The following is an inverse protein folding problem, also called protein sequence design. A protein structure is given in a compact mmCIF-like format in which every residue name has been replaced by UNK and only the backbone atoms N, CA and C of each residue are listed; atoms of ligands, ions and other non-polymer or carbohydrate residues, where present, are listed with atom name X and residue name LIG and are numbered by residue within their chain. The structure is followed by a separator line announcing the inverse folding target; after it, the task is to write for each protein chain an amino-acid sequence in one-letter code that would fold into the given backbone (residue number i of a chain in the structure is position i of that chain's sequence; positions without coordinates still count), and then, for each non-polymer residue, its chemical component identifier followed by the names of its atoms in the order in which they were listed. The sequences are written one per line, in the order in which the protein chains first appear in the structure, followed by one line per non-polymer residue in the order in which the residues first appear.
data_IF_576750014443
#
_entry.id   IF_576750014443
#
_cell.length_a   1.000
_cell.length_b   1.000
_cell.length_c   1.000
_cell.angle_alpha   90.00
_cell.angle_beta   90.00
_cell.angle_gamma   90.00
#
_symmetry.space_group_name_H-M   'P 1'
#
loop_
_entity.id
_entity.type
_entity.pdbx_description
1 polymer ?
#
# COMPACT_ATOMS: atom_id res chain seq x y z
N UNK A 1 9.16 -11.70 4.45
CA UNK A 1 8.47 -10.67 5.75
C UNK A 1 7.33 -11.88 6.24
N UNK A 2 6.82 -11.40 7.10
CA UNK A 2 5.91 -12.36 7.82
C UNK A 2 4.59 -11.22 8.36
N UNK A 3 3.15 -11.28 7.89
CA UNK A 3 2.45 -10.73 8.35
C UNK A 3 1.36 -11.46 9.32
N UNK A 4 1.21 -11.23 10.27
CA UNK A 4 -0.01 -11.83 11.12
C UNK A 4 -1.03 -10.67 11.84
N UNK A 5 -2.15 -11.36 11.23
CA UNK A 5 -3.19 -10.25 11.18
C UNK A 5 -4.88 -11.06 11.84
N UNK A 6 -5.25 -10.09 11.87
CA UNK A 6 -7.48 -10.93 12.75
C UNK A 6 -8.05 -9.86 11.77
N UNK A 7 -8.56 -10.98 10.95
CA UNK A 7 -9.75 -10.15 9.76
C UNK A 7 -10.46 -10.34 10.32
N UNK A 8 -11.12 -11.02 11.16
CA UNK A 8 -12.50 -11.23 12.31
C UNK A 8 -13.62 -9.84 11.53
N UNK A 9 -12.79 -8.70 12.50
CA UNK A 9 -13.55 -7.50 12.28
C UNK A 9 -14.61 -7.11 10.96
N UNK A 10 -13.80 -7.92 9.96
CA UNK A 10 -14.44 -7.28 8.84
C UNK A 10 -15.65 -7.77 8.44
N UNK A 11 -16.04 -9.13 8.94
CA UNK A 11 -16.90 -10.10 8.86
C UNK A 11 -16.80 -10.65 6.71
N UNK A 12 -18.37 -10.83 6.43
CA UNK A 12 -18.10 -11.15 4.48
C UNK A 12 -18.48 -9.79 4.03
N UNK A 13 -17.61 -8.61 4.49
CA UNK A 13 -17.69 -7.43 3.95
C UNK A 13 -16.59 -7.85 2.62
N UNK A 14 -16.37 -6.09 2.45
CA UNK A 14 -15.22 -6.57 1.23
C UNK A 14 -14.15 -5.77 2.09
N UNK A 15 -14.44 -5.68 3.36
CA UNK A 15 -12.89 -4.97 4.05
C UNK A 15 -11.85 -5.83 4.19
N UNK A 16 -12.05 -7.13 4.84
CA UNK A 16 -11.09 -8.34 4.29
C UNK A 16 -10.24 -8.69 3.35
N UNK A 17 -11.08 -8.58 2.20
CA UNK A 17 -10.47 -8.29 0.72
C UNK A 17 -9.39 -7.37 0.22
N UNK A 18 -9.48 -6.02 0.92
CA UNK A 18 -8.89 -4.67 0.46
C UNK A 18 -7.57 -5.24 1.83
N UNK A 19 -8.14 -5.39 2.76
CA UNK A 19 -6.98 -5.89 4.14
C UNK A 19 -5.77 -6.75 3.28
N UNK A 20 -6.34 -7.63 2.59
CA UNK A 20 -5.51 -8.61 1.97
C UNK A 20 -4.77 -8.22 0.65
N UNK A 21 -5.41 -7.64 0.51
CA UNK A 21 -4.81 -6.52 -1.14
C UNK A 21 -3.49 -5.86 -0.67
N UNK A 22 -3.92 -5.38 0.33
CA UNK A 22 -2.32 -4.20 0.81
C UNK A 22 -1.16 -5.47 0.92
N UNK A 23 -1.13 -7.07 1.25
CA UNK A 23 0.07 -7.76 1.64
C UNK A 23 0.25 -7.62 0.05
N UNK A 24 -0.29 -8.10 -1.31
CA UNK A 24 0.06 -7.91 -2.47
C UNK A 24 0.50 -6.71 -2.75
N UNK A 25 0.22 -5.78 -2.81
CA UNK A 25 0.88 -4.19 -2.67
C UNK A 25 2.65 -4.05 -1.91
N UNK A 26 2.58 -4.34 -0.94
CA UNK A 26 3.90 -4.53 0.48
C UNK A 26 4.66 -5.36 -0.63
N UNK A 27 4.21 -6.89 -0.94
CA UNK A 27 5.78 -7.05 -1.33
C UNK A 27 5.69 -6.68 -2.85
N UNK A 28 5.36 -6.59 -3.63
CA UNK A 28 5.68 -5.81 -4.71
C UNK A 28 6.49 -4.53 -4.05
N UNK A 29 6.22 -3.47 -3.39
CA UNK A 29 6.65 -2.14 -2.49
C UNK A 29 7.85 -2.43 -1.96
N UNK A 30 8.42 -3.76 -1.38
CA UNK A 30 9.52 -3.95 -0.70
C UNK A 30 10.18 -5.83 -1.74
N UNK A 31 10.13 -5.61 -2.84
CA UNK A 31 10.72 -6.95 -3.37
C UNK A 31 10.26 -8.25 -2.43
N UNK A 32 9.72 -8.26 -1.11
CA UNK A 32 10.14 -9.46 -0.27
C UNK A 32 8.83 -10.16 -0.64
N UNK A 33 9.06 -11.51 -0.29
CA UNK A 33 7.80 -12.59 -0.03
C UNK A 33 7.56 -12.45 0.86
N UNK A 34 5.86 -13.02 0.95
CA UNK A 34 5.35 -12.93 2.13
C UNK A 34 4.50 -13.92 2.50
N UNK A 35 4.87 -14.30 3.34
CA UNK A 35 4.11 -15.00 4.40
C UNK A 35 2.98 -13.94 5.30
N UNK A 36 1.40 -14.79 4.84
CA UNK A 36 0.53 -14.09 5.24
C UNK A 36 -0.12 -15.25 6.21
N UNK A 37 -0.35 -14.99 7.68
CA UNK A 37 -1.31 -15.71 8.59
C UNK A 37 -2.45 -15.04 9.18
N UNK A 38 -4.01 -15.38 8.88
CA UNK A 38 -5.09 -14.58 9.30
C UNK A 38 -6.01 -15.67 10.56
N UNK A 39 -6.13 -14.74 11.26
CA UNK A 39 -6.97 -15.27 12.01
C UNK A 39 -8.38 -15.31 11.59
N UNK A 40 -9.06 -15.88 11.04
CA UNK A 40 -10.50 -15.72 10.34
C UNK A 40 -10.08 -15.38 8.69
N UNK A 41 -9.07 -14.99 8.23
CA UNK A 41 -9.22 -13.94 7.00
C UNK A 41 -8.44 -15.03 6.04
N UNK A 42 -7.80 -14.16 5.39
CA UNK A 42 -7.07 -15.02 3.66
C UNK A 42 -6.16 -15.41 4.52
N UNK A 43 -5.00 -16.58 5.04
CA UNK A 43 -3.88 -16.65 4.72
C UNK A 43 -2.56 -17.04 3.64
N UNK A 44 -2.15 -16.64 3.11
CA UNK A 44 -1.69 -16.85 1.79
C UNK A 44 0.16 -17.11 1.59
N UNK A 45 0.70 -17.41 0.87
CA UNK A 45 1.98 -17.12 0.21
C UNK A 45 2.39 -16.00 -0.86
N UNK A 46 3.11 -15.94 -0.50
CA UNK A 46 2.84 -14.50 -1.66
C UNK A 46 4.46 -14.27 -1.88
N UNK A 47 4.53 -13.87 -3.36
CA UNK A 47 5.80 -14.04 -4.39
C UNK A 47 6.72 -12.56 -4.20
N UNK A 48 7.55 -12.24 -4.36
CA UNK A 48 8.07 -10.95 -4.53
C UNK A 48 7.22 -9.91 -5.73
N UNK A 49 6.53 -10.75 -6.57
CA UNK A 49 5.94 -9.79 -7.36
C UNK A 49 4.53 -9.33 -6.94
N UNK A 50 3.85 -10.39 -5.64
CA UNK A 50 2.63 -9.86 -5.31
C UNK A 50 2.07 -10.98 -5.95
N UNK A 51 2.54 -12.12 -6.93
CA UNK A 51 1.38 -13.34 -6.62
C UNK A 51 1.57 -14.28 -5.70
N UNK A 52 0.11 -14.50 -6.12
CA UNK A 52 0.00 -15.70 -4.85
C UNK A 52 0.28 -17.01 -5.14
N UNK A 53 1.20 -17.47 -4.46
CA UNK A 53 1.62 -18.74 -4.49
C UNK A 53 0.64 -20.55 -4.16
N UNK A 54 -0.01 -19.68 -3.04
CA UNK A 54 -1.07 -20.55 -2.53
C UNK A 54 -1.70 -19.71 -1.43
N UNK A 55 -2.72 -20.28 -1.10
CA UNK A 55 -3.70 -19.28 -0.56
C UNK A 55 -4.89 -20.20 0.18
N UNK A 56 -5.32 -19.85 1.43
CA UNK A 56 -6.52 -20.50 2.71
C UNK A 56 -7.86 -19.91 1.60
N UNK A 57 -8.96 -20.57 1.74
CA UNK A 57 -10.68 -20.04 1.94
C UNK A 57 -10.32 -18.99 3.30
N UNK A 58 -10.98 -18.03 2.82
CA UNK A 58 -11.74 -17.20 3.74
C UNK A 58 -12.68 -18.23 4.42
N UNK A 59 -12.56 -17.67 5.85
CA UNK A 59 -13.27 -18.19 7.64
C UNK A 59 -13.10 -19.83 7.36
N UNK A 60 -12.38 -20.68 6.75
CA UNK A 60 -12.06 -22.33 7.03
C UNK A 60 -10.72 -22.26 7.57
N UNK A 61 -10.46 -23.16 8.48
CA UNK A 61 -9.32 -23.78 9.31
C UNK A 61 -8.71 -24.15 7.95
N UNK A 62 -7.52 -24.00 7.79
CA UNK A 62 -6.62 -24.22 7.04
C UNK A 62 -5.62 -24.16 7.05
N UNK A 63 -4.41 -25.11 6.74
CA UNK A 63 -2.88 -24.73 7.05
C UNK A 63 -2.15 -24.83 5.61
N UNK A 64 -1.31 -23.91 5.01
CA UNK A 64 -0.60 -24.41 3.89
C UNK A 64 0.87 -24.31 4.22
N UNK A 65 1.66 -25.23 3.19
CA UNK A 65 2.97 -25.18 3.50
C UNK A 65 3.68 -24.71 2.12
N UNK A 66 4.82 -24.06 2.21
CA UNK A 66 5.59 -23.24 1.16
C UNK A 66 6.96 -22.92 1.20
N UNK A 67 7.79 -22.68 0.26
CA UNK A 67 9.08 -22.55 0.03
C UNK A 67 8.69 -20.80 -0.42
N UNK A 68 9.31 -20.05 0.39
CA UNK A 68 9.50 -18.54 0.56
C UNK A 68 10.81 -17.88 -0.16
N UNK A 69 11.22 -16.78 -1.00
CA UNK A 69 12.49 -16.45 -1.60
C UNK A 69 12.47 -15.42 -0.34
N UNK A 70 14.10 -15.47 0.26
CA UNK A 70 14.39 -14.82 0.83
C UNK A 70 15.52 -13.29 0.16
N UNK A 71 14.97 -12.15 0.44
CA UNK A 71 15.46 -11.08 -0.35
C UNK A 71 15.52 -9.97 0.98
N UNK A 72 17.06 -9.50 1.06
CA UNK A 72 17.24 -8.42 1.63
C UNK A 72 18.08 -6.94 1.43
N UNK A 73 17.52 -6.85 0.22
CA UNK A 73 17.89 -5.90 -1.22
C UNK A 73 16.56 -4.79 -0.52
N UNK A 74 17.26 -3.35 -0.25
CA UNK A 74 16.03 -2.42 0.23
C UNK A 74 16.01 -2.15 -1.22
N UNK A 75 14.40 -1.82 -1.25
CA UNK A 75 13.89 -1.19 -3.24
C UNK A 75 14.02 0.11 -2.88
N UNK A 76 14.80 0.89 -3.80
CA UNK A 76 13.95 2.66 -4.01
C UNK A 76 13.05 2.94 -3.17
N UNK A 77 11.47 2.59 -3.42
CA UNK A 77 10.87 3.09 -2.86
C UNK A 77 10.52 2.91 -1.46
N UNK A 78 11.20 1.83 -0.80
CA UNK A 78 11.46 1.37 0.67
C UNK A 78 13.16 2.35 1.12
N UNK A 79 13.36 2.70 0.69
CA UNK A 79 14.26 3.35 1.10
C UNK A 79 14.13 5.20 1.01
N UNK A 80 13.37 5.49 0.45
CA UNK A 80 12.73 7.08 0.07
C UNK A 80 11.42 7.49 0.41
N UNK A 81 10.71 6.27 0.48
CA UNK A 81 9.10 6.36 0.86
C UNK A 81 8.20 6.69 -0.38
N UNK A 82 7.25 7.47 -0.39
CA UNK A 82 6.33 8.02 -0.91
C UNK A 82 6.63 9.73 -1.55
N UNK A 83 7.79 9.39 -2.01
CA UNK A 83 8.68 10.36 -3.33
C UNK A 83 7.76 11.12 -4.06
N UNK A 84 6.88 10.57 -4.58
CA UNK A 84 5.80 11.37 -6.04
C UNK A 84 5.05 12.30 -5.31
N UNK A 85 4.47 11.54 -3.88
CA UNK A 85 3.17 12.27 -3.75
C UNK A 85 3.97 13.42 -2.93
N UNK A 86 5.01 13.60 -2.12
CA UNK A 86 5.47 14.82 -1.74
C UNK A 86 5.91 15.77 -2.90
N UNK A 87 6.45 15.26 -4.37
CA UNK A 87 6.73 16.07 -5.15
C UNK A 87 5.45 16.10 -6.14
N UNK A 88 4.51 16.19 -5.90
CA UNK A 88 2.97 16.40 -6.56
C UNK A 88 2.60 17.46 -5.01
N UNK A 89 2.56 16.98 -4.31
CA UNK A 89 2.37 17.67 -3.33
C UNK A 89 2.56 19.09 -2.99
N UNK A 90 3.99 19.41 -3.12
CA UNK A 90 4.85 20.40 -3.11
C UNK A 90 4.01 21.54 -4.58
N UNK A 91 4.51 20.48 -5.69
CA UNK A 91 4.36 21.56 -6.68
C UNK A 91 2.73 21.84 -7.04
N UNK A 92 1.58 20.82 -6.18
CA UNK A 92 0.69 21.59 -5.95
C UNK A 92 0.18 22.78 -5.58
N UNK A 93 1.16 23.02 -3.95
CA UNK A 93 1.04 23.60 -3.21
C UNK A 93 1.60 25.05 -3.98
N UNK A 94 2.54 25.13 -4.68
CA UNK A 94 3.20 26.38 -5.30
C UNK A 94 2.52 26.49 -6.03
N UNK A 95 1.64 25.90 -7.28
CA UNK A 95 0.93 26.68 -8.16
C UNK A 95 -0.12 26.94 -7.65
N UNK A 96 -0.92 26.35 -6.62
CA UNK A 96 -2.00 27.27 -5.78
C UNK A 96 -1.53 28.23 -5.11
N UNK A 97 -0.27 28.88 -4.75
CA UNK A 97 0.12 30.35 -3.87
C UNK A 97 0.44 31.05 -4.89
N UNK A 98 1.24 30.98 -6.22
CA UNK A 98 1.24 31.62 -7.30
C UNK A 98 -0.38 31.83 -7.93
N UNK A 99 -1.44 31.48 -7.87
CA UNK A 99 -2.35 31.34 -7.78
C UNK A 99 -3.09 32.44 -7.53
N UNK A 100 -2.98 32.26 -6.21
CA UNK A 100 -3.37 33.44 -5.43
C UNK A 100 -2.94 34.39 -5.22
N UNK A 101 -1.53 34.74 -5.31
CA UNK A 101 -0.87 35.41 -5.81
C UNK A 101 -1.15 36.55 -6.95
N UNK A 102 -1.33 35.75 -7.98
CA UNK A 102 -1.83 36.84 -9.16
C UNK A 102 -2.92 36.63 -9.04
N UNK A 103 -4.34 36.31 -8.38
CA UNK A 103 -5.72 36.40 -8.12
C UNK A 103 -5.41 37.53 -6.99
N UNK A 104 -4.66 38.03 -6.02
CA UNK A 104 -4.24 39.73 -5.96
C UNK A 104 -4.19 40.71 -6.34
N UNK A 105 -2.83 40.24 -7.24
CA UNK A 105 -2.22 41.09 -8.03
C UNK A 105 -3.26 41.82 -8.32
N UNK A 106 -4.49 41.12 -9.31
CA UNK A 106 -5.53 41.61 -10.79
C UNK A 106 -6.13 42.18 -10.10
N UNK A 107 -6.95 41.88 -8.71
CA UNK A 107 -7.62 42.63 -7.33
C UNK A 107 -7.14 43.84 -7.61
N UNK A 108 -5.89 44.15 -6.91
CA UNK A 108 -5.50 45.49 -6.70
C UNK A 108 -4.84 46.45 -8.07
N UNK A 109 -4.36 45.91 -9.58
CA UNK A 109 -4.75 46.88 -10.71
C UNK A 109 -5.93 47.23 -11.03
N UNK A 110 -7.09 46.67 -10.68
CA UNK A 110 -9.01 46.97 -11.01
C UNK A 110 -9.13 48.40 -10.16
N UNK A 111 -8.67 48.39 -8.94
CA UNK A 111 -8.19 49.58 -8.11
C UNK A 111 -7.78 50.89 -7.92
N UNK A 112 -7.27 51.03 -9.66
CA UNK A 112 -6.30 51.84 -9.65
C UNK A 112 -6.74 52.66 -11.33
#
# INVERSE_FOLDING_TARGET
MIIITNDGWWGETAGHRQHYSFAHLRAIETRRSIARCANTGISALIDQRGDVIRQTPYWQPAVIKGTLNANQKITFYTAHGDYLARWFTRLAGALFLTAIAFYIMLKFRRKV
#
